data_IF_120744194543
#
_entry.id   IF_120744194543
#
_cell.length_a   1.000
_cell.length_b   1.000
_cell.length_c   1.000
_cell.angle_alpha   90.00
_cell.angle_beta   90.00
_cell.angle_gamma   90.00
#
_symmetry.space_group_name_H-M   'P 1'
#
loop_
_entity.id
_entity.type
_entity.pdbx_description
1 polymer ?
#
# COMPACT_ATOMS: atom_id res chain seq x y z
N UNK A 1 -45.44 -29.45 -18.48
CA UNK A 1 -44.33 -28.88 -18.25
C UNK A 1 -43.23 -29.39 -18.10
N UNK A 2 -42.59 -29.30 -19.54
CA UNK A 2 -40.99 -29.82 -19.68
C UNK A 2 -39.86 -28.72 -19.24
N UNK A 3 -39.58 -28.75 -18.04
CA UNK A 3 -38.38 -27.17 -17.55
C UNK A 3 -37.11 -27.71 -18.85
N UNK A 4 -36.92 -26.86 -19.50
CA UNK A 4 -35.88 -26.94 -20.23
C UNK A 4 -34.56 -26.29 -19.54
N UNK A 5 -33.15 -27.58 -19.70
CA UNK A 5 -32.47 -26.34 -18.74
C UNK A 5 -31.28 -25.21 -19.78
N UNK A 6 -31.25 -24.19 -18.41
CA UNK A 6 -30.75 -23.31 -19.41
C UNK A 6 -29.39 -23.53 -19.35
N UNK A 7 -29.02 -23.43 -20.48
CA UNK A 7 -27.51 -23.70 -21.11
C UNK A 7 -26.45 -23.06 -20.41
N UNK A 8 -25.99 -23.35 -19.78
CA UNK A 8 -24.73 -23.24 -19.08
C UNK A 8 -23.41 -23.09 -20.13
N UNK A 9 -23.88 -21.52 -20.79
CA UNK A 9 -22.56 -20.94 -21.32
C UNK A 9 -21.44 -21.05 -20.14
N UNK A 10 -20.65 -21.75 -20.69
CA UNK A 10 -19.33 -21.95 -20.05
C UNK A 10 -18.92 -20.29 -19.87
N UNK A 11 -18.28 -19.62 -19.04
CA UNK A 11 -17.92 -18.51 -18.22
C UNK A 11 -16.72 -18.80 -18.88
N UNK A 12 -16.78 -18.28 -20.49
CA UNK A 12 -15.51 -17.95 -21.31
C UNK A 12 -14.84 -17.36 -20.80
N UNK A 13 -13.85 -17.16 -19.44
CA UNK A 13 -12.59 -16.88 -18.98
C UNK A 13 -12.08 -15.95 -20.22
N UNK A 14 -11.98 -14.89 -20.59
CA UNK A 14 -11.82 -14.11 -21.83
C UNK A 14 -10.14 -14.50 -21.19
N UNK A 15 -9.16 -15.30 -21.51
CA UNK A 15 -8.06 -14.79 -21.56
C UNK A 15 -7.58 -13.84 -22.46
N UNK A 16 -7.49 -12.88 -21.83
CA UNK A 16 -7.13 -11.51 -22.44
C UNK A 16 -6.04 -11.78 -23.30
N UNK A 17 -6.44 -12.63 -24.23
CA UNK A 17 -5.54 -12.81 -25.27
C UNK A 17 -4.74 -11.70 -25.42
N UNK A 18 -3.45 -11.18 -25.43
CA UNK A 18 -2.25 -10.28 -25.48
C UNK A 18 -2.73 -9.81 -26.88
N UNK A 19 -4.01 -8.39 -27.13
CA UNK A 19 -4.06 -7.92 -28.81
C UNK A 19 -3.20 -7.77 -28.92
N UNK A 20 -2.33 -8.20 -30.56
CA UNK A 20 -1.38 -7.78 -30.90
C UNK A 20 -1.20 -6.33 -31.28
N UNK A 21 -1.50 -5.50 -30.20
CA UNK A 21 -1.01 -4.60 -29.25
C UNK A 21 0.10 -4.49 -28.94
N UNK A 22 1.00 -3.75 -29.33
CA UNK A 22 2.38 -3.37 -29.43
C UNK A 22 2.47 -3.63 -27.69
N UNK A 23 3.34 -4.30 -26.98
CA UNK A 23 3.95 -5.01 -25.65
C UNK A 23 4.71 -3.53 -25.38
N UNK A 24 3.99 -2.69 -24.29
CA UNK A 24 4.04 -1.76 -23.73
C UNK A 24 6.09 -1.63 -23.72
N UNK A 25 6.98 -0.68 -23.94
CA UNK A 25 8.38 -0.51 -23.55
C UNK A 25 8.49 -1.17 -21.72
N UNK A 26 9.19 -1.99 -21.36
CA UNK A 26 9.55 -2.18 -20.16
C UNK A 26 10.18 -1.25 -19.62
N UNK A 27 10.72 -0.34 -19.85
CA UNK A 27 11.21 0.66 -19.21
C UNK A 27 10.22 1.71 -18.33
N UNK A 28 8.72 1.40 -19.10
CA UNK A 28 7.68 2.36 -18.36
C UNK A 28 7.73 1.44 -17.31
N UNK A 29 6.50 0.65 -16.95
CA UNK A 29 6.45 -0.31 -15.61
C UNK A 29 7.57 0.00 -14.82
N UNK A 30 9.16 0.35 -15.22
CA UNK A 30 10.49 0.21 -14.07
C UNK A 30 10.41 1.59 -13.57
N UNK A 31 10.05 3.10 -14.66
CA UNK A 31 9.86 4.03 -14.24
C UNK A 31 8.97 4.39 -13.16
N UNK A 32 7.65 3.73 -13.37
CA UNK A 32 6.42 4.20 -12.90
C UNK A 32 6.67 2.97 -11.02
N UNK A 33 7.33 1.97 -10.83
CA UNK A 33 7.38 1.59 -9.77
C UNK A 33 8.71 2.04 -8.95
N UNK A 34 9.24 2.96 -9.60
CA UNK A 34 10.40 3.74 -8.99
C UNK A 34 9.59 5.28 -8.30
N UNK A 35 8.51 5.85 -9.53
CA UNK A 35 7.85 7.19 -8.83
C UNK A 35 7.03 7.14 -8.05
N UNK A 36 6.29 6.06 -7.78
CA UNK A 36 4.94 5.51 -6.93
C UNK A 36 5.48 6.18 -5.42
N UNK A 37 6.69 4.99 -5.06
CA UNK A 37 6.89 4.89 -3.44
C UNK A 37 7.51 6.73 -3.44
N UNK A 38 8.23 7.36 -4.13
CA UNK A 38 8.36 8.63 -4.07
C UNK A 38 7.56 9.95 -3.39
N UNK A 39 6.14 9.50 -4.95
CA UNK A 39 5.04 10.78 -4.57
C UNK A 39 4.12 10.20 -3.32
N UNK A 40 4.30 8.80 -3.36
CA UNK A 40 3.87 9.03 -1.48
C UNK A 40 4.31 8.96 -0.56
N UNK A 41 5.66 9.12 -0.80
CA UNK A 41 6.45 9.69 0.71
C UNK A 41 5.89 11.23 0.73
N UNK A 42 6.18 12.12 -0.78
CA UNK A 42 5.93 13.32 -1.01
C UNK A 42 4.56 13.49 -0.18
N UNK A 43 3.18 12.79 -0.65
CA UNK A 43 2.07 13.10 -0.24
C UNK A 43 1.95 13.10 1.42
N UNK A 44 2.62 11.95 2.60
CA UNK A 44 2.87 12.04 3.23
C UNK A 44 3.18 13.01 3.94
N UNK A 45 4.47 13.70 3.83
CA UNK A 45 5.39 14.57 4.06
C UNK A 45 4.02 16.01 4.33
N UNK A 46 3.68 16.09 2.74
CA UNK A 46 3.04 16.81 2.14
C UNK A 46 1.79 17.61 3.37
N UNK A 47 1.11 16.19 3.42
CA UNK A 47 -0.20 16.32 4.70
C UNK A 47 0.42 16.14 6.02
N UNK A 48 1.44 15.94 6.44
CA UNK A 48 1.63 16.30 7.63
C UNK A 48 2.20 17.80 8.34
N UNK A 49 2.99 18.34 6.90
CA UNK A 49 3.46 19.67 7.33
C UNK A 49 1.87 20.33 7.35
N UNK A 50 1.03 20.16 6.32
CA UNK A 50 0.01 20.91 6.23
C UNK A 50 -1.16 20.98 7.60
N UNK A 51 -1.35 19.67 7.83
CA UNK A 51 -1.62 19.04 9.49
C UNK A 51 -1.04 19.79 10.72
N UNK A 52 0.57 20.36 10.47
CA UNK A 52 1.20 20.77 11.72
C UNK A 52 0.15 21.87 12.59
N UNK A 53 0.17 21.81 14.05
CA UNK A 53 0.13 23.09 14.49
C UNK A 53 0.44 23.80 14.31
N UNK A 54 1.25 24.39 13.69
CA UNK A 54 1.52 25.86 12.81
C UNK A 54 0.74 26.29 12.08
N UNK A 55 -0.13 25.55 11.06
CA UNK A 55 -1.04 25.65 9.94
C UNK A 55 -2.60 25.46 10.11
N UNK A 56 -2.73 24.74 11.07
CA UNK A 56 -3.91 23.93 12.15
C UNK A 56 -4.72 23.76 10.64
N UNK A 57 -4.35 23.35 9.47
CA UNK A 57 -5.75 23.22 8.48
C UNK A 57 -5.97 21.56 9.06
N UNK A 58 -7.02 21.46 8.58
CA UNK A 58 -8.61 20.53 8.93
C UNK A 58 -7.95 19.40 8.00
N UNK A 59 -7.38 18.13 8.27
CA UNK A 59 -7.07 17.16 7.41
C UNK A 59 -8.09 16.65 6.27
N UNK A 60 -9.72 16.94 7.09
CA UNK A 60 -10.25 15.85 6.40
C UNK A 60 -10.57 17.26 5.55
N UNK A 61 -10.67 18.55 5.25
CA UNK A 61 -10.94 19.34 4.16
C UNK A 61 -9.48 18.99 2.96
N UNK A 62 -8.48 19.07 3.36
CA UNK A 62 -7.63 18.55 2.19
C UNK A 62 -7.41 17.31 1.64
N UNK A 63 -7.96 16.68 2.47
CA UNK A 63 -8.03 15.12 1.93
C UNK A 63 -9.42 15.08 0.98
N UNK A 64 -10.81 15.72 1.38
CA UNK A 64 -11.82 15.53 0.36
C UNK A 64 -11.43 16.70 -0.96
N UNK A 65 -10.92 17.51 -0.94
CA UNK A 65 -10.15 18.83 -1.89
C UNK A 65 -9.74 17.90 -3.21
N UNK A 66 -8.94 17.17 -2.20
CA UNK A 66 -8.01 16.57 -3.02
C UNK A 66 -8.54 15.29 -4.12
N UNK A 67 -9.00 14.62 -3.36
CA UNK A 67 -9.62 13.23 -4.00
C UNK A 67 -11.00 14.06 -4.86
N UNK A 68 -11.40 14.76 -4.63
CA UNK A 68 -12.76 15.31 -5.57
C UNK A 68 -11.43 16.12 -6.86
N UNK A 69 -10.71 16.95 -6.47
CA UNK A 69 -9.72 17.35 -7.61
C UNK A 69 -9.67 16.77 -8.52
N UNK A 70 -8.96 15.27 -7.61
CA UNK A 70 -8.41 14.34 -8.93
C UNK A 70 -9.66 13.57 -9.69
N UNK A 71 -10.59 12.78 -8.92
CA UNK A 71 -11.55 12.38 -9.05
C UNK A 71 -12.32 13.73 -10.54
N UNK A 72 -12.14 14.52 -10.69
CA UNK A 72 -13.00 15.52 -11.34
C UNK A 72 -12.11 16.27 -12.84
N UNK A 73 -10.56 15.93 -12.29
CA UNK A 73 -9.85 15.92 -13.95
C UNK A 73 -10.44 14.49 -14.20
N UNK A 74 -9.90 13.65 -13.66
CA UNK A 74 -10.45 12.27 -14.44
C UNK A 74 -11.02 11.69 -15.12
N UNK A 75 -12.58 12.63 -14.37
CA UNK A 75 -13.85 12.75 -15.50
C UNK A 75 -13.70 13.72 -16.62
N UNK A 76 -13.18 14.60 -16.45
CA UNK A 76 -12.72 15.61 -17.76
C UNK A 76 -12.18 14.82 -18.82
N UNK A 77 -11.10 14.31 -18.38
CA UNK A 77 -10.35 13.08 -19.71
C UNK A 77 -11.10 12.39 -19.55
N UNK A 78 -12.07 11.64 -19.17
CA UNK A 78 -12.77 10.44 -19.70
C UNK A 78 -13.80 11.17 -20.30
N UNK A 79 -14.24 12.38 -20.56
CA UNK A 79 -15.88 12.64 -21.14
C UNK A 79 -15.27 13.60 -22.43
N UNK A 80 -13.92 14.05 -22.02
CA UNK A 80 -13.63 14.76 -23.57
C UNK A 80 -12.67 14.00 -24.35
N UNK A 81 -11.77 13.47 -23.65
CA UNK A 81 -11.11 12.30 -24.30
C UNK A 81 -11.16 10.80 -25.02
N UNK A 82 -11.14 10.41 -23.89
CA UNK A 82 -11.19 8.69 -23.82
C UNK A 82 -12.70 8.27 -24.50
N UNK A 83 -13.45 8.53 -23.91
CA UNK A 83 -15.18 8.09 -24.03
C UNK A 83 -15.29 8.48 -26.11
N UNK A 84 -15.24 10.07 -26.43
CA UNK A 84 -15.36 9.58 -28.06
C UNK A 84 -14.60 9.06 -28.57
N UNK A 85 -13.24 8.49 -28.48
CA UNK A 85 -11.83 8.01 -29.34
C UNK A 85 -11.36 6.76 -29.12
N UNK A 86 -11.90 6.22 -27.59
CA UNK A 86 -10.87 4.97 -27.51
C UNK A 86 -12.41 3.62 -27.25
N UNK A 87 -13.32 4.17 -26.25
CA UNK A 87 -14.08 3.00 -26.15
C UNK A 87 -15.59 3.86 -26.24
N UNK A 88 -16.92 3.39 -26.52
CA UNK A 88 -17.94 3.72 -26.13
C UNK A 88 -18.03 3.23 -24.54
N UNK A 89 -19.23 4.34 -23.88
CA UNK A 89 -19.55 4.73 -22.57
C UNK A 89 -20.21 3.21 -22.68
N UNK A 90 -19.90 2.73 -21.54
CA UNK A 90 -20.76 1.36 -21.28
C UNK A 90 -20.71 2.10 -19.81
N UNK A 91 -22.15 1.93 -19.21
CA UNK A 91 -22.84 2.58 -17.83
C UNK A 91 -22.34 1.08 -16.94
N UNK A 92 -22.52 0.31 -17.02
CA UNK A 92 -21.94 -0.83 -16.29
C UNK A 92 -20.65 -0.98 -15.26
N UNK A 93 -19.55 -0.85 -16.16
CA UNK A 93 -17.91 -0.23 -16.14
C UNK A 93 -18.26 1.10 -15.31
N UNK A 94 -18.86 1.84 -15.54
CA UNK A 94 -18.76 2.90 -14.63
C UNK A 94 -19.68 3.74 -13.38
N UNK A 95 -20.37 2.06 -13.27
CA UNK A 95 -21.10 2.26 -11.72
C UNK A 95 -19.87 1.50 -11.15
N UNK A 96 -19.40 0.47 -11.88
CA UNK A 96 -18.29 -0.52 -10.97
C UNK A 96 -16.83 0.43 -10.18
N UNK A 97 -17.05 0.95 -11.34
CA UNK A 97 -15.61 2.65 -10.75
C UNK A 97 -16.10 3.54 -10.02
N UNK A 98 -17.25 3.55 -10.39
CA UNK A 98 -17.57 4.87 -8.85
C UNK A 98 -18.00 3.99 -8.19
N UNK A 99 -18.54 2.70 -7.61
CA UNK A 99 -18.52 2.04 -6.45
C UNK A 99 -16.98 1.80 -5.55
N UNK A 100 -16.33 1.42 -6.89
CA UNK A 100 -14.82 1.44 -6.34
C UNK A 100 -14.15 2.51 -5.90
N UNK A 101 -14.20 3.65 -6.40
CA UNK A 101 -14.23 5.17 -5.90
C UNK A 101 -14.71 5.73 -4.73
N UNK A 102 -15.86 5.25 -3.94
CA UNK A 102 -16.06 5.45 -3.09
C UNK A 102 -15.43 5.07 -1.89
N UNK A 103 -15.18 3.56 -2.07
CA UNK A 103 -14.15 2.34 -1.14
C UNK A 103 -12.82 3.15 -0.98
N UNK A 104 -12.54 3.60 -2.14
CA UNK A 104 -10.79 3.74 -2.23
C UNK A 104 -11.04 5.10 -1.30
N UNK A 105 -11.96 6.36 -1.34
CA UNK A 105 -12.44 7.23 -0.69
C UNK A 105 -12.31 7.11 0.60
N UNK A 106 -13.21 6.02 0.98
CA UNK A 106 -12.85 6.07 2.75
C UNK A 106 -12.07 5.35 3.39
N UNK A 107 -11.02 4.55 2.47
CA UNK A 107 -9.93 4.09 2.60
C UNK A 107 -8.91 4.88 3.16
N UNK A 108 -8.52 6.13 1.88
CA UNK A 108 -7.94 6.95 1.53
C UNK A 108 -7.74 8.00 2.97
N UNK A 109 -9.68 8.25 3.49
CA UNK A 109 -9.51 9.42 4.82
C UNK A 109 -9.81 8.63 5.86
N UNK A 110 -9.74 7.56 6.22
CA UNK A 110 -9.35 6.61 7.10
C UNK A 110 -7.85 6.19 7.54
N UNK A 111 -6.85 6.41 6.16
CA UNK A 111 -5.71 6.42 6.89
C UNK A 111 -5.09 7.98 7.19
N UNK A 112 -5.65 8.72 6.48
CA UNK A 112 -5.33 10.64 6.71
C UNK A 112 -5.79 10.49 8.46
N UNK A 113 -7.11 9.87 8.95
CA UNK A 113 -7.54 10.22 10.41
C UNK A 113 -6.27 9.35 10.63
N UNK A 114 -6.02 7.87 10.44
CA UNK A 114 -4.46 7.23 11.07
C UNK A 114 -3.25 8.35 11.26
N UNK A 115 -3.25 8.61 9.95
CA UNK A 115 -2.04 9.99 9.69
C UNK A 115 -1.72 10.80 10.93
N UNK A 116 -2.87 11.59 10.86
CA UNK A 116 -3.26 12.50 12.11
C UNK A 116 -3.08 12.55 13.43
N UNK A 117 -3.24 11.42 13.86
CA UNK A 117 -3.56 10.31 15.17
C UNK A 117 -2.39 9.95 15.31
N UNK A 118 -1.67 9.06 14.80
CA UNK A 118 -0.91 8.03 14.50
C UNK A 118 0.61 8.33 14.29
N UNK A 119 1.83 7.47 15.18
CA UNK A 119 3.10 7.57 13.74
C UNK A 119 2.88 7.31 13.11
N UNK A 120 3.71 8.48 11.95
CA UNK A 120 3.74 7.96 10.72
C UNK A 120 4.41 6.75 10.07
N UNK A 121 5.35 6.26 10.70
CA UNK A 121 5.97 5.16 10.63
C UNK A 121 4.86 3.95 10.32
N UNK A 122 4.33 3.47 11.39
CA UNK A 122 3.72 2.27 11.95
C UNK A 122 2.40 2.58 10.71
N UNK A 123 1.96 3.74 10.84
CA UNK A 123 0.65 4.09 9.65
C UNK A 123 1.35 3.70 8.10
N UNK A 124 2.72 4.14 7.77
CA UNK A 124 2.65 3.86 6.40
C UNK A 124 3.21 2.49 6.12
N UNK A 125 3.40 1.51 7.50
CA UNK A 125 4.43 0.32 7.50
C UNK A 125 2.78 -0.36 7.00
N UNK A 126 1.34 0.02 7.75
CA UNK A 126 0.54 -0.73 7.70
C UNK A 126 -0.23 -0.85 6.39
N UNK A 127 -0.23 0.89 5.43
CA UNK A 127 -0.61 0.69 4.37
C UNK A 127 0.24 0.26 3.15
N UNK A 128 1.51 0.11 3.81
CA UNK A 128 2.10 -0.37 2.28
C UNK A 128 2.13 -2.14 2.15
N UNK A 129 1.49 -3.14 3.40
CA UNK A 129 0.57 -3.67 3.50
C UNK A 129 -0.15 -4.14 2.35
N UNK A 130 -1.17 -2.67 1.58
CA UNK A 130 -2.03 -3.13 1.00
C UNK A 130 -1.62 -3.92 -0.53
N UNK A 131 -0.24 -3.47 -0.56
CA UNK A 131 -0.20 -3.86 -2.39
C UNK A 131 0.62 -5.25 -2.56
N UNK A 132 0.64 -5.54 -0.98
CA UNK A 132 1.26 -6.93 -0.79
C UNK A 132 -0.24 -7.84 -0.75
N UNK A 133 -1.45 -7.40 -0.14
CA UNK A 133 -2.79 -7.85 -0.36
C UNK A 133 -3.57 -8.03 -1.60
N UNK A 134 -3.35 -6.77 -2.30
CA UNK A 134 -3.41 -6.76 -3.72
C UNK A 134 -2.34 -7.66 -4.93
N UNK A 135 -1.52 -7.95 -4.89
CA UNK A 135 -0.42 -9.01 -5.42
C UNK A 135 -1.28 -9.99 -4.93
N UNK A 136 -1.47 -10.56 -4.13
CA UNK A 136 -1.48 -11.83 -3.39
C UNK A 136 -3.41 -12.13 -4.02
N UNK A 137 -4.23 -11.33 -3.74
CA UNK A 137 -5.98 -11.22 -4.72
C UNK A 137 -5.68 -11.22 -5.85
N UNK A 138 -4.60 -10.36 -6.93
CA UNK A 138 -4.61 -10.63 -7.99
C UNK A 138 -3.97 -12.39 -8.49
N UNK A 139 -3.09 -12.68 -7.67
CA UNK A 139 -2.49 -13.78 -7.82
C UNK A 139 -3.92 -15.09 -7.93
N UNK A 140 -4.58 -14.64 -6.97
CA UNK A 140 -5.74 -15.48 -6.30
C UNK A 140 -6.81 -15.77 -8.06
N UNK A 141 -7.08 -14.18 -7.96
CA UNK A 141 -8.05 -14.39 -9.46
C UNK A 141 -7.67 -14.89 -10.91
N UNK A 142 -6.32 -14.54 -10.95
CA UNK A 142 -5.73 -14.81 -11.97
C UNK A 142 -5.24 -16.68 -12.09
N UNK A 143 -5.81 -17.29 -10.98
CA UNK A 143 -5.26 -18.85 -10.65
C UNK A 143 -4.54 -19.13 -11.31
N UNK A 144 -3.24 -18.11 -11.20
CA UNK A 144 -1.71 -18.34 -11.25
C UNK A 144 -1.07 -18.18 -10.40
N UNK A 145 -0.26 -19.20 -9.32
CA UNK A 145 -0.12 -19.48 -8.32
C UNK A 145 1.32 -18.94 -8.99
N UNK A 146 1.99 -17.76 -7.47
CA UNK A 146 3.44 -17.26 -8.02
C UNK A 146 4.68 -18.51 -7.76
N UNK A 147 5.86 -18.40 -8.70
CA UNK A 147 6.98 -19.36 -8.44
C UNK A 147 7.49 -19.38 -7.05
N UNK A 148 8.34 -20.29 -6.65
CA UNK A 148 8.64 -20.22 -5.24
C UNK A 148 9.51 -18.54 -5.04
N UNK A 149 10.35 -18.81 -6.48
CA UNK A 149 11.30 -17.37 -6.63
C UNK A 149 10.55 -16.31 -6.26
N UNK A 150 9.47 -16.00 -6.75
CA UNK A 150 8.57 -14.68 -6.64
C UNK A 150 8.45 -14.69 -4.97
N UNK A 151 7.78 -16.11 -4.35
CA UNK A 151 7.37 -15.64 -2.90
C UNK A 151 8.56 -15.44 -2.06
N UNK A 152 9.38 -15.59 -2.61
CA UNK A 152 11.04 -15.86 -1.41
C UNK A 152 11.06 -13.86 -2.18
N UNK A 153 11.75 -13.48 -2.64
CA UNK A 153 11.48 -12.18 -3.31
C UNK A 153 10.32 -11.24 -2.47
N UNK A 154 9.04 -11.47 -2.56
CA UNK A 154 8.13 -10.86 -1.50
C UNK A 154 8.25 -10.74 0.01
N UNK A 155 8.58 -12.06 0.28
CA UNK A 155 9.04 -12.20 1.23
C UNK A 155 10.00 -11.10 2.15
N UNK A 156 11.11 -11.47 1.42
CA UNK A 156 12.29 -10.66 1.64
C UNK A 156 12.18 -8.79 1.23
N UNK A 157 10.67 -8.75 0.35
CA UNK A 157 10.78 -7.51 0.12
C UNK A 157 9.89 -6.91 1.14
N UNK A 158 9.04 -7.69 2.10
CA UNK A 158 7.95 -7.01 3.58
C UNK A 158 8.80 -7.00 4.42
N UNK A 159 10.25 -8.10 4.35
CA UNK A 159 10.95 -7.78 5.85
C UNK A 159 11.10 -6.58 5.51
N UNK A 160 12.19 -5.98 4.40
CA UNK A 160 12.89 -5.12 3.88
C UNK A 160 12.21 -3.52 4.34
N UNK A 161 11.17 -4.02 3.55
CA UNK A 161 10.06 -2.24 3.84
C UNK A 161 9.28 -2.35 5.51
N UNK A 162 9.56 -3.11 6.09
CA UNK A 162 8.94 -3.34 7.34
C UNK A 162 10.46 -3.04 8.12
N UNK A 163 11.65 -2.99 7.76
CA UNK A 163 12.86 -2.36 8.51
C UNK A 163 12.93 -1.06 8.38
N UNK A 164 13.14 -0.81 7.01
CA UNK A 164 12.68 0.91 6.60
C UNK A 164 11.61 1.12 7.48
N UNK A 165 10.59 0.95 7.48
CA UNK A 165 9.29 2.00 8.43
C UNK A 165 9.23 2.14 9.88
N UNK A 166 10.05 0.82 10.44
CA UNK A 166 10.27 0.49 12.09
C UNK A 166 11.59 0.63 12.38
N UNK A 167 12.45 1.59 12.12
CA UNK A 167 13.99 1.14 12.30
C UNK A 167 14.22 0.93 13.65
N UNK A 168 13.35 1.83 14.54
CA UNK A 168 13.37 1.60 16.33
C UNK A 168 12.90 0.27 16.81
N UNK A 169 11.78 0.34 16.23
CA UNK A 169 11.12 -1.21 16.92
C UNK A 169 12.09 -2.18 16.69
N UNK A 170 12.47 -2.20 15.56
CA UNK A 170 13.26 -3.54 15.34
C UNK A 170 14.97 -3.83 15.49
N UNK A 171 15.00 -2.03 15.88
CA UNK A 171 16.47 -1.96 16.63
C UNK A 171 16.41 -2.87 18.09
N UNK A 172 14.78 -2.20 18.71
CA UNK A 172 14.62 -2.22 20.01
C UNK A 172 14.73 -3.95 20.16
N UNK A 173 14.02 -4.40 19.24
CA UNK A 173 13.58 -6.33 19.52
C UNK A 173 14.83 -6.87 19.09
N UNK A 174 15.87 -6.79 18.25
CA UNK A 174 17.23 -6.39 18.10
C UNK A 174 18.11 -6.42 19.64
N UNK A 175 17.63 -5.20 20.10
CA UNK A 175 18.33 -5.34 21.16
C UNK A 175 18.29 -6.30 22.36
N UNK A 176 16.95 -6.82 22.61
CA UNK A 176 16.29 -7.98 23.40
C UNK A 176 16.60 -9.03 23.26
N UNK A 177 16.86 -9.64 21.51
CA UNK A 177 17.37 -10.82 21.72
C UNK A 177 18.87 -11.02 21.66
N UNK A 178 19.99 -9.76 21.08
CA UNK A 178 21.14 -9.81 21.34
C UNK A 178 21.59 -9.14 22.91
N UNK A 179 20.68 -8.77 23.59
CA UNK A 179 21.09 -9.16 25.03
C UNK A 179 21.67 -9.71 25.20
N UNK A 180 23.07 -10.36 25.43
CA UNK A 180 23.55 -11.03 26.09
C UNK A 180 22.71 -11.33 27.62
N UNK A 181 22.71 -12.41 27.82
CA UNK A 181 22.41 -12.53 29.53
C UNK A 181 23.49 -11.90 29.78
N UNK A 182 23.57 -10.99 31.13
CA UNK A 182 24.48 -10.49 31.86
C UNK A 182 25.43 -11.81 32.51
N UNK A 183 26.31 -12.29 31.97
CA UNK A 183 27.17 -13.10 32.60
C UNK A 183 26.98 -12.92 34.13
N UNK A 184 26.91 -13.67 35.13
CA UNK A 184 26.66 -13.55 36.31
C UNK A 184 28.28 -13.47 36.80
N UNK A 185 28.93 -12.74 36.53
CA UNK A 185 30.25 -12.76 37.10
C UNK A 185 30.37 -10.52 37.18
N UNK A 186 30.61 -10.28 38.47
CA UNK A 186 31.16 -10.70 39.76
C UNK A 186 30.89 -9.59 40.93
N UNK A 187 29.65 -10.57 41.69
CA UNK A 187 29.52 -10.00 42.86
C UNK A 187 30.16 -10.08 43.97
N UNK A 188 31.51 -10.50 43.53
CA UNK A 188 32.43 -10.51 44.60
C UNK A 188 33.80 -10.25 44.70
N UNK A 189 33.87 -8.56 45.33
CA UNK A 189 34.47 -7.52 45.81
C UNK A 189 34.24 -6.58 46.15
N UNK A 190 33.12 -6.07 46.82
CA UNK A 190 32.39 -4.86 47.68
C UNK A 190 33.00 -5.60 49.06
N UNK A 191 34.62 -5.94 49.75
CA UNK A 191 34.18 -6.57 50.93
C UNK A 191 35.90 -6.71 51.71
N UNK A 192 36.57 -5.45 50.85
CA UNK A 192 38.05 -5.20 51.94
C UNK A 192 38.27 -3.59 51.15
N UNK A 193 37.85 -2.89 51.89
CA UNK A 193 38.32 -1.46 52.18
C UNK A 193 37.88 -0.95 53.21
N UNK A 194 36.93 -1.35 54.18
CA UNK A 194 37.18 -0.44 55.81
C UNK A 194 38.20 -0.88 56.43
N UNK A 195 39.27 0.18 56.47
CA UNK A 195 40.32 -0.03 57.51
C UNK A 195 40.93 1.26 56.50
N UNK A 196 41.74 2.05 57.00
CA UNK A 196 42.62 3.19 57.19
C UNK A 196 42.40 4.29 56.47
N UNK A 197 42.03 5.82 57.37
CA UNK A 197 42.62 6.41 57.94
C UNK A 197 41.78 7.17 58.07
#
# INVERSE_FOLDING_TARGET
MQLTPLPSQPVQDQELQPSSGKVLPAWIPTVLGILAPIMFAIQGMTIKHFTSERIGFDSNVLTFSSCFSVCFIALIIGALWFWPKVQAFDPYLFLIGLGSSILDTLATVSLQMAYTKGPAGPVSAVSSLNAVFLSILQSFIQRKFPRSLEIIGFVIGLIGATIMVLPDQVLHILSILFRRRPTPESKHKNGESSSQQ
#
